data_IF_193955911010
#
_entry.id   IF_193955911010
#
_cell.length_a   1.000
_cell.length_b   1.000
_cell.length_c   1.000
_cell.angle_alpha   90.00
_cell.angle_beta   90.00
_cell.angle_gamma   90.00
#
_symmetry.space_group_name_H-M   'P 1'
#
loop_
_entity.id
_entity.type
_entity.pdbx_description
1 polymer ?
#
# COMPACT_ATOMS: atom_id res chain seq x y z
N UNK A 1 35.09 -6.51 -38.14
CA UNK A 1 34.56 -6.50 -36.97
C UNK A 1 34.10 -5.05 -36.07
N UNK A 2 33.46 -4.30 -36.39
CA UNK A 2 33.27 -3.43 -36.11
C UNK A 2 31.45 -3.30 -35.62
N UNK A 3 30.82 -4.00 -36.58
CA UNK A 3 29.33 -3.46 -36.13
C UNK A 3 28.69 -4.17 -34.95
N UNK A 4 29.27 -5.69 -34.33
CA UNK A 4 28.84 -6.49 -33.56
C UNK A 4 28.32 -5.65 -31.79
N UNK A 5 29.62 -4.81 -31.63
CA UNK A 5 29.80 -3.88 -30.34
C UNK A 5 28.38 -2.77 -30.39
N UNK A 6 28.46 -2.81 -31.44
CA UNK A 6 27.06 -0.92 -31.15
C UNK A 6 25.97 -1.92 -31.04
N UNK A 7 25.45 -3.48 -31.37
CA UNK A 7 24.11 -3.84 -31.29
C UNK A 7 24.20 -4.44 -29.34
N UNK A 8 25.25 -4.12 -28.79
CA UNK A 8 24.83 -4.85 -27.46
C UNK A 8 24.82 -3.85 -26.48
N UNK A 9 25.17 -2.37 -26.94
CA UNK A 9 25.05 -1.28 -25.98
C UNK A 9 23.45 -0.22 -26.19
N UNK A 10 22.51 -0.64 -27.23
CA UNK A 10 21.12 -0.30 -27.26
C UNK A 10 20.20 -0.98 -26.79
N UNK A 11 20.30 -2.58 -26.50
CA UNK A 11 19.88 -3.49 -25.53
C UNK A 11 20.06 -2.93 -23.82
N UNK A 12 21.04 -2.66 -23.66
CA UNK A 12 20.97 -2.40 -21.99
C UNK A 12 20.62 -1.39 -21.89
N UNK A 13 20.52 -0.58 -23.02
CA UNK A 13 19.43 1.38 -22.37
C UNK A 13 17.94 0.90 -22.10
N UNK A 14 17.23 0.04 -23.33
CA UNK A 14 16.28 -0.22 -22.70
C UNK A 14 15.41 -0.94 -21.50
N UNK A 15 16.25 -1.77 -20.87
CA UNK A 15 16.18 -2.23 -19.76
C UNK A 15 15.97 -0.85 -18.77
N UNK A 16 16.61 -0.42 -18.45
CA UNK A 16 16.79 0.93 -17.34
C UNK A 16 15.59 1.79 -17.38
N UNK A 17 15.38 1.91 -18.23
CA UNK A 17 13.94 3.00 -18.62
C UNK A 17 12.55 2.41 -18.32
N UNK A 18 12.11 1.28 -18.30
CA UNK A 18 10.94 0.38 -17.48
C UNK A 18 10.70 0.65 -16.12
N UNK A 19 11.76 0.60 -15.42
CA UNK A 19 11.75 0.32 -14.06
C UNK A 19 11.78 1.87 -13.27
N UNK A 20 12.28 2.99 -14.11
CA UNK A 20 12.14 4.16 -13.67
C UNK A 20 11.25 5.12 -13.84
N UNK A 21 10.22 4.31 -14.88
CA UNK A 21 9.04 4.70 -14.90
C UNK A 21 7.74 4.20 -13.77
N UNK A 22 7.48 2.90 -13.40
CA UNK A 22 7.32 2.38 -12.51
C UNK A 22 7.17 3.22 -11.02
N UNK A 23 8.71 3.86 -10.90
CA UNK A 23 9.12 4.26 -9.52
C UNK A 23 8.39 5.66 -9.31
N UNK A 24 7.88 6.65 -10.56
CA UNK A 24 7.46 7.71 -10.58
C UNK A 24 5.98 8.14 -9.74
N UNK A 25 6.23 8.40 -9.17
CA UNK A 25 4.85 9.84 -8.79
C UNK A 25 4.07 10.52 -8.73
N UNK A 26 2.99 11.27 -9.55
CA UNK A 26 1.79 9.77 -9.28
C UNK A 26 1.66 9.02 -10.45
N UNK A 27 1.26 8.12 -10.33
CA UNK A 27 1.37 6.76 -11.16
C UNK A 27 -0.36 5.76 -11.24
N UNK A 28 -0.97 5.57 -12.63
CA UNK A 28 -1.86 4.95 -12.78
C UNK A 28 -1.87 3.46 -12.12
N UNK A 29 -3.01 3.00 -10.93
CA UNK A 29 -3.44 2.22 -10.86
C UNK A 29 -4.47 1.77 -10.46
N UNK A 30 -4.74 0.10 -11.07
CA UNK A 30 -6.31 -0.16 -10.55
C UNK A 30 -6.88 -0.59 -9.34
N UNK A 31 -8.52 -0.57 -9.27
CA UNK A 31 -8.79 -1.69 -8.43
C UNK A 31 -8.60 -3.11 -8.61
N UNK A 32 -8.37 -3.64 -7.35
CA UNK A 32 -8.10 -4.89 -7.16
C UNK A 32 -9.06 -6.17 -6.47
N UNK A 33 -9.27 -6.88 -7.19
CA UNK A 33 -10.08 -7.96 -6.37
C UNK A 33 -9.00 -8.90 -5.01
N UNK A 34 -9.52 -8.31 -3.70
CA UNK A 34 -8.95 -8.84 -2.39
C UNK A 34 -10.18 -9.81 -1.86
N UNK A 35 -10.18 -9.94 -0.20
CA UNK A 35 -10.47 -10.93 0.11
C UNK A 35 -11.18 -10.00 1.33
N UNK A 36 -12.35 -10.22 2.13
CA UNK A 36 -12.73 -9.81 2.93
C UNK A 36 -11.96 -11.06 4.32
N UNK A 37 -12.18 -10.15 5.68
CA UNK A 37 -11.92 -11.23 6.98
C UNK A 37 -12.65 -12.77 7.06
N UNK A 38 -13.59 -13.01 6.58
CA UNK A 38 -14.52 -14.14 5.99
C UNK A 38 -13.94 -15.13 5.18
N UNK A 39 -12.89 -14.30 3.97
CA UNK A 39 -12.41 -15.06 3.04
C UNK A 39 -13.65 -14.38 1.55
N UNK A 40 -14.45 -13.67 1.53
CA UNK A 40 -15.17 -13.61 0.57
C UNK A 40 -14.64 -12.54 -0.48
N UNK A 41 -14.97 -12.18 -1.79
CA UNK A 41 -14.22 -11.29 -2.61
C UNK A 41 -14.68 -9.98 -2.63
N UNK A 42 -13.91 -9.33 -1.96
CA UNK A 42 -14.08 -7.53 -2.05
C UNK A 42 -13.13 -7.00 -2.95
N UNK A 43 -13.22 -5.81 -3.24
CA UNK A 43 -12.49 -4.92 -3.91
C UNK A 43 -11.93 -3.59 -2.79
N UNK A 44 -11.34 -2.90 -3.32
CA UNK A 44 -10.84 -1.84 -2.46
C UNK A 44 -12.28 -1.07 -2.08
N UNK A 45 -12.05 -0.64 -0.66
CA UNK A 45 -13.04 0.32 -0.38
C UNK A 45 -13.02 1.76 -0.58
N UNK A 46 -13.91 1.98 -1.16
CA UNK A 46 -14.47 3.33 -1.34
C UNK A 46 -13.28 3.77 -2.92
N UNK A 47 -13.21 3.29 -3.31
CA UNK A 47 -12.41 2.88 -4.97
C UNK A 47 -13.37 4.15 -5.94
N UNK A 48 -12.97 4.92 -6.54
CA UNK A 48 -13.43 5.83 -7.16
C UNK A 48 -14.13 6.81 -6.70
N UNK A 49 -14.72 6.81 -5.64
CA UNK A 49 -15.73 7.28 -4.62
C UNK A 49 -14.99 8.59 -3.64
N UNK A 50 -13.76 8.23 -3.35
CA UNK A 50 -13.01 9.09 -1.88
C UNK A 50 -11.12 9.03 -2.48
N UNK A 51 -10.84 9.63 -2.01
CA UNK A 51 -9.12 9.50 -1.64
C UNK A 51 -8.50 8.77 -0.61
N UNK A 52 -7.76 7.46 -0.80
CA UNK A 52 -7.72 6.98 -0.43
C UNK A 52 -6.36 6.68 0.58
N UNK A 53 -6.39 6.37 2.16
CA UNK A 53 -5.07 6.18 2.91
C UNK A 53 -4.99 4.35 3.14
N UNK A 54 -3.94 4.28 2.91
CA UNK A 54 -4.30 2.00 2.44
C UNK A 54 -2.46 1.85 3.31
N UNK A 55 -2.87 1.05 4.31
CA UNK A 55 -2.05 0.41 5.12
C UNK A 55 -1.88 -0.62 4.80
N UNK A 56 -0.85 -1.26 3.60
CA UNK A 56 -0.47 -2.57 3.42
C UNK A 56 0.50 -3.21 4.31
N UNK A 57 0.33 -4.10 5.13
CA UNK A 57 0.82 -4.84 6.37
C UNK A 57 1.12 -6.46 6.35
N UNK A 58 2.36 -6.48 6.25
CA UNK A 58 3.37 -8.14 6.65
C UNK A 58 2.49 -8.01 8.59
N UNK A 59 1.89 -8.99 9.01
CA UNK A 59 1.72 -9.22 10.36
C UNK A 59 2.58 -9.57 11.57
N UNK A 60 3.90 -10.02 10.44
CA UNK A 60 4.83 -10.04 11.67
C UNK A 60 6.19 -8.85 11.74
N UNK A 61 5.18 -7.71 11.34
CA UNK A 61 6.25 -6.51 11.84
C UNK A 61 4.97 -5.57 12.29
N UNK A 62 4.15 -5.85 13.39
CA UNK A 62 2.64 -5.33 13.75
C UNK A 62 3.02 -4.07 14.83
N UNK A 63 4.39 -3.59 14.67
CA UNK A 63 4.62 -2.49 15.44
C UNK A 63 5.62 -1.30 14.60
N UNK A 64 5.84 -1.62 13.27
CA UNK A 64 6.15 -0.46 12.23
C UNK A 64 5.53 0.61 12.02
N UNK A 65 5.77 1.69 12.13
CA UNK A 65 4.98 2.52 12.25
C UNK A 65 3.84 2.96 13.09
N UNK A 66 4.02 1.99 14.32
CA UNK A 66 2.99 2.02 15.13
C UNK A 66 2.57 3.40 16.10
N UNK A 67 3.41 3.79 16.43
CA UNK A 67 3.35 5.44 17.01
C UNK A 67 2.77 6.28 16.25
N UNK A 68 3.01 6.43 14.67
CA UNK A 68 3.01 7.12 13.81
C UNK A 68 1.53 7.28 13.60
N UNK A 69 0.89 5.87 13.38
CA UNK A 69 -0.75 5.74 12.75
C UNK A 69 -0.88 5.61 13.95
N UNK A 70 -0.88 5.06 15.14
CA UNK A 70 -1.82 5.84 16.70
C UNK A 70 -1.95 7.31 16.50
N UNK A 71 -1.13 8.13 16.51
CA UNK A 71 -1.32 9.47 16.58
C UNK A 71 -1.99 10.27 15.39
N UNK A 72 -2.11 9.31 13.79
CA UNK A 72 -2.85 9.75 13.08
C UNK A 72 -4.38 9.24 13.63
N UNK A 73 -4.79 8.24 13.98
CA UNK A 73 -6.12 7.95 14.12
C UNK A 73 -6.35 8.72 15.26
N UNK A 74 -5.64 9.08 16.69
CA UNK A 74 -6.30 9.70 17.27
C UNK A 74 -6.39 11.32 17.47
N UNK A 75 -5.40 11.69 17.15
CA UNK A 75 -6.09 12.96 15.73
C UNK A 75 -7.09 13.20 14.56
N UNK A 76 -7.43 12.19 14.60
CA UNK A 76 -8.16 12.10 13.15
C UNK A 76 -7.21 12.97 11.95
N UNK A 77 -6.06 12.93 11.87
CA UNK A 77 -5.08 13.81 11.00
C UNK A 77 -5.67 12.90 9.80
N UNK A 78 -5.65 13.80 8.59
CA UNK A 78 -6.38 13.21 7.19
C UNK A 78 -7.85 12.81 7.33
N UNK A 79 -8.30 12.42 7.88
CA UNK A 79 -9.55 11.85 8.18
C UNK A 79 -10.75 13.24 8.00
N UNK A 80 -11.49 12.89 7.15
CA UNK A 80 -12.61 13.90 6.70
C UNK A 80 -13.30 13.46 5.51
N UNK A 81 -14.41 14.64 5.01
CA UNK A 81 -15.24 13.84 3.55
C UNK A 81 -14.60 13.52 2.82
N UNK A 82 -13.15 13.62 2.14
CA UNK A 82 -12.52 13.24 0.74
C UNK A 82 -12.17 12.08 1.21
N UNK A 83 -11.05 12.07 1.96
CA UNK A 83 -10.31 10.69 2.42
C UNK A 83 -10.75 9.71 3.34
N UNK A 84 -10.53 8.26 2.96
CA UNK A 84 -10.76 7.40 3.91
C UNK A 84 -9.76 6.29 4.19
N UNK A 85 -9.46 6.10 5.49
CA UNK A 85 -8.17 5.27 5.18
C UNK A 85 -8.77 3.71 5.83
N UNK A 86 -8.37 2.87 5.25
CA UNK A 86 -8.37 1.60 5.53
C UNK A 86 -6.95 0.38 5.63
N UNK A 87 -7.05 -0.38 5.97
CA UNK A 87 -5.86 -1.65 6.19
C UNK A 87 -5.89 -2.88 5.34
N UNK A 88 -4.52 -3.36 4.87
CA UNK A 88 -4.87 -4.57 3.91
C UNK A 88 -3.56 -5.73 4.68
N UNK A 89 -3.96 -6.53 4.86
CA UNK A 89 -3.03 -7.49 5.46
C UNK A 89 -2.69 -8.62 4.36
N UNK A 90 -1.18 -8.83 3.90
CA UNK A 90 -0.52 -9.39 3.46
C UNK A 90 -0.23 -10.73 4.23
N UNK A 91 -1.29 -11.78 3.39
CA UNK A 91 -1.37 -12.73 3.89
C UNK A 91 -0.37 -13.95 3.76
N UNK A 92 0.38 -13.44 2.35
CA UNK A 92 0.94 -14.53 1.76
C UNK A 92 2.67 -14.69 2.74
N UNK A 93 3.55 -13.59 2.98
CA UNK A 93 4.53 -13.46 3.44
C UNK A 93 4.57 -14.20 5.06
N UNK A 94 3.25 -14.27 5.66
CA UNK A 94 3.15 -13.71 7.10
C UNK A 94 3.65 -15.67 7.75
N UNK A 95 4.40 -15.90 8.66
CA UNK A 95 4.33 -17.27 9.15
C UNK A 95 3.29 -17.80 10.07
N UNK A 96 2.30 -16.97 10.35
CA UNK A 96 1.47 -17.32 11.01
C UNK A 96 0.20 -17.84 9.85
N UNK A 97 -0.79 -18.74 10.51
CA UNK A 97 -1.56 -19.33 10.14
C UNK A 97 -2.86 -17.89 9.77
N UNK A 98 -2.99 -18.08 8.34
CA UNK A 98 -4.07 -17.09 7.90
C UNK A 98 -5.42 -16.99 9.06
N UNK A 99 -6.04 -17.82 9.64
CA UNK A 99 -7.02 -17.97 9.94
C UNK A 99 -6.85 -17.30 11.06
N UNK A 100 -5.70 -17.34 11.60
CA UNK A 100 -5.24 -16.96 13.37
C UNK A 100 -4.83 -15.10 13.38
N UNK A 101 -4.13 -14.96 12.04
CA UNK A 101 -4.05 -13.16 11.62
C UNK A 101 -5.75 -13.05 11.56
N UNK A 102 -6.68 -13.65 10.75
CA UNK A 102 -8.21 -13.05 10.00
C UNK A 102 -8.42 -12.50 11.51
N UNK A 103 -8.26 -13.69 12.67
CA UNK A 103 -9.10 -13.10 14.49
C UNK A 103 -8.78 -12.37 14.65
N UNK A 104 -7.07 -12.20 14.66
CA UNK A 104 -7.02 -10.70 15.79
C UNK A 104 -7.36 -9.48 14.60
N UNK A 105 -7.48 -9.61 13.27
CA UNK A 105 -8.00 -8.37 12.83
C UNK A 105 -9.67 -8.41 12.95
N UNK A 106 -10.25 -9.01 12.88
CA UNK A 106 -11.86 -9.07 13.06
C UNK A 106 -12.04 -8.61 14.60
N UNK A 107 -10.63 -8.92 15.64
CA UNK A 107 -10.84 -8.22 17.28
C UNK A 107 -10.66 -7.06 17.02
N UNK A 108 -9.64 -6.83 16.20
CA UNK A 108 -9.46 -5.03 16.23
C UNK A 108 -10.79 -3.82 15.45
N UNK A 109 -11.01 -4.52 14.51
CA UNK A 109 -12.07 -4.13 13.31
C UNK A 109 -13.44 -4.09 14.96
N UNK A 110 -13.70 -5.07 15.31
CA UNK A 110 -14.68 -5.02 16.66
C UNK A 110 -14.97 -3.64 17.55
N UNK A 111 -13.20 -3.56 17.68
CA UNK A 111 -12.80 -2.34 18.74
C UNK A 111 -12.76 -0.98 18.36
N UNK A 112 -12.44 -1.04 17.02
CA UNK A 112 -12.18 0.61 16.38
C UNK A 112 -12.75 0.77 15.65
N UNK A 113 -13.67 -0.04 14.95
CA UNK A 113 -14.12 0.54 13.82
C UNK A 113 -13.67 0.45 12.16
N UNK A 114 -11.84 -0.25 12.50
CA UNK A 114 -11.35 -0.48 11.39
C UNK A 114 -11.81 -1.01 10.18
N UNK A 115 -11.91 -0.43 9.43
CA UNK A 115 -11.87 -1.31 8.15
C UNK A 115 -10.62 -1.83 7.30
N UNK A 116 -10.72 -3.30 7.61
CA UNK A 116 -9.55 -4.35 7.05
C UNK A 116 -9.90 -5.41 6.30
N UNK A 117 -9.89 -5.43 4.65
CA UNK A 117 -8.97 -6.94 4.20
C UNK A 117 -7.74 -7.32 3.79
N UNK A 118 -8.20 -8.49 2.96
CA UNK A 118 -6.59 -9.34 2.97
C UNK A 118 -6.21 -9.48 1.36
N UNK A 119 -5.31 -9.33 1.14
CA UNK A 119 -4.24 -9.88 0.33
C UNK A 119 -3.78 -11.59 0.77
N UNK A 120 -4.45 -12.34 -0.15
CA UNK A 120 -4.30 -13.72 0.26
C UNK A 120 -2.93 -14.28 -0.82
N UNK A 121 -2.60 -13.37 -1.85
CA UNK A 121 -1.16 -13.95 -2.17
C UNK A 121 -0.65 -13.08 -3.48
N UNK A 122 -0.47 -11.83 -3.09
CA UNK A 122 0.23 -10.62 -3.75
C UNK A 122 -0.27 -10.03 -4.52
N UNK A 123 -1.90 -9.99 -4.52
CA UNK A 123 -2.58 -9.52 -5.58
C UNK A 123 -2.95 -7.94 -6.24
N UNK A 124 -2.73 -7.42 -4.86
CA UNK A 124 -2.30 -5.70 -4.50
C UNK A 124 -1.05 -5.51 -4.92
N UNK A 125 -0.14 -5.70 -4.13
CA UNK A 125 1.30 -6.07 -4.21
C UNK A 125 2.14 -5.90 -5.77
N UNK A 126 1.79 -7.52 -6.45
CA UNK A 126 1.98 -7.13 -7.74
C UNK A 126 1.02 -6.26 -8.90
N UNK A 127 -0.19 -5.98 -8.93
CA UNK A 127 -0.57 -4.84 -9.32
C UNK A 127 -0.22 -3.57 -9.21
N UNK A 128 0.20 -3.76 -8.58
CA UNK A 128 0.73 -2.11 -8.26
C UNK A 128 2.56 -2.27 -8.23
N UNK A 129 2.34 -3.18 -8.56
CA UNK A 129 4.29 -3.19 -8.82
C UNK A 129 4.83 -2.56 -7.26
N UNK A 130 4.21 -2.97 -5.91
CA UNK A 130 5.02 -2.14 -4.98
C UNK A 130 6.54 -3.61 -4.69
N UNK A 131 6.81 -4.25 -5.39
CA UNK A 131 7.93 -5.20 -5.12
C UNK A 131 7.49 -6.12 -3.90
N UNK A 132 8.87 -6.30 -3.06
CA UNK A 132 8.92 -7.19 -1.71
C UNK A 132 8.08 -6.59 -1.13
N UNK A 133 7.04 -6.76 -0.37
CA UNK A 133 6.46 -6.17 0.61
C UNK A 133 6.65 -7.36 2.27
N UNK A 134 7.35 -8.35 1.92
CA UNK A 134 7.86 -9.56 3.35
C UNK A 134 8.18 -8.22 4.30
N UNK A 135 8.14 -8.45 5.50
CA UNK A 135 8.88 -8.43 6.42
C UNK A 135 8.42 -5.99 6.72
N UNK A 136 7.42 -5.92 5.83
CA UNK A 136 7.10 -4.69 5.75
C UNK A 136 6.12 -3.88 6.09
N UNK A 137 5.73 -2.74 6.28
CA UNK A 137 4.84 -1.54 6.59
C UNK A 137 4.41 -0.89 5.03
N UNK A 138 3.70 -1.17 4.73
CA UNK A 138 3.85 -0.13 3.60
C UNK A 138 2.66 1.01 3.68
N UNK A 139 2.84 2.32 3.48
CA UNK A 139 1.80 3.26 3.52
C UNK A 139 1.42 4.34 2.06
N UNK A 140 0.82 4.12 1.75
CA UNK A 140 -0.13 4.85 0.57
C UNK A 140 -0.75 5.66 0.65
N UNK A 141 -1.02 6.88 -0.30
CA UNK A 141 -2.23 7.41 -0.52
C UNK A 141 -2.32 7.08 -2.04
N UNK A 142 -3.88 7.01 -2.60
CA UNK A 142 -4.21 6.79 -3.55
C UNK A 142 -5.45 7.90 -4.03
N UNK A 143 -5.78 8.53 -5.15
CA UNK A 143 -6.68 9.87 -5.30
C UNK A 143 -7.93 9.02 -5.81
N UNK A 144 -8.95 9.74 -5.95
CA UNK A 144 -10.23 8.89 -6.72
C UNK A 144 -10.23 8.67 -8.02
N UNK A 145 -9.38 9.25 -8.53
CA UNK A 145 -9.17 8.74 -10.17
C UNK A 145 -8.68 7.85 -10.79
N UNK A 146 -7.59 7.11 -9.23
CA UNK A 146 -7.09 5.81 -9.19
C UNK A 146 -5.43 6.16 -9.55
N UNK A 147 -5.14 7.60 -9.06
CA UNK A 147 -3.73 7.42 -9.03
C UNK A 147 -2.88 7.16 -7.83
N UNK A 148 -2.23 6.56 -7.87
CA UNK A 148 -0.93 6.31 -6.46
C UNK A 148 -0.48 7.40 -6.14
N UNK A 149 -0.40 8.61 -5.44
CA UNK A 149 0.58 9.66 -5.39
C UNK A 149 1.59 10.19 -4.33
N UNK A 150 1.72 8.65 -3.33
CA UNK A 150 2.81 8.54 -2.36
C UNK A 150 2.63 6.87 -2.14
N UNK A 151 3.31 6.82 -1.50
CA UNK A 151 4.45 5.72 -0.87
C UNK A 151 5.33 5.48 -0.22
N UNK A 152 5.54 4.63 1.12
CA UNK A 152 6.69 4.20 1.57
C UNK A 152 6.61 3.13 2.05
N UNK A 153 7.78 2.38 2.30
CA UNK A 153 7.93 1.11 2.55
C UNK A 153 8.67 1.02 4.07
N UNK A 154 8.63 0.13 4.75
CA UNK A 154 9.39 0.08 6.04
C UNK A 154 9.13 1.24 6.71
N UNK A 155 9.93 1.23 7.97
CA UNK A 155 9.77 2.82 9.11
C UNK A 155 9.93 3.54 8.65
N UNK A 156 9.15 4.73 9.03
CA UNK A 156 9.17 6.11 8.44
C UNK A 156 9.79 7.03 9.40
N UNK A 157 11.34 7.52 8.94
CA UNK A 157 11.69 8.73 9.80
C UNK A 157 10.75 10.05 9.73
N UNK A 158 10.92 11.11 11.10
CA UNK A 158 9.88 12.12 11.11
C UNK A 158 9.81 12.99 9.37
N UNK A 159 11.26 13.51 9.15
CA UNK A 159 10.75 13.37 7.37
C UNK A 159 9.98 13.05 6.50
N UNK A 160 9.61 11.86 6.75
CA UNK A 160 9.57 11.26 5.72
C UNK A 160 7.78 10.59 6.39
N UNK A 161 6.85 11.02 7.52
CA UNK A 161 5.95 11.26 8.08
C UNK A 161 5.70 12.77 7.76
N UNK A 162 6.17 13.63 8.11
CA UNK A 162 6.05 15.02 7.49
C UNK A 162 5.57 15.10 5.81
N UNK A 163 5.96 14.35 4.98
CA UNK A 163 6.14 14.34 3.82
C UNK A 163 4.65 13.73 3.53
N UNK A 164 4.51 12.67 3.95
CA UNK A 164 3.17 11.60 4.07
C UNK A 164 1.85 12.71 4.54
N UNK A 165 1.94 13.50 5.60
CA UNK A 165 1.11 14.37 5.91
C UNK A 165 0.98 15.48 5.12
N UNK A 166 1.89 16.04 4.37
CA UNK A 166 2.09 17.13 3.43
C UNK A 166 1.00 16.43 2.08
N UNK A 167 1.40 15.41 1.39
CA UNK A 167 0.86 14.77 0.47
C UNK A 167 -0.45 14.42 1.06
N UNK A 168 -0.91 13.92 1.85
CA UNK A 168 -2.78 14.03 2.15
C UNK A 168 -3.18 14.81 2.67
N UNK A 169 -2.69 15.78 2.66
CA UNK A 169 -3.12 17.43 3.20
C UNK A 169 -3.73 17.59 1.68
N UNK A 170 -2.87 17.91 0.67
CA UNK A 170 -3.35 18.35 -0.91
C UNK A 170 -4.87 17.19 -1.38
N UNK A 171 -4.95 15.90 -0.90
CA UNK A 171 -6.41 14.92 -1.30
C UNK A 171 -7.23 15.45 0.12
N UNK A 172 -7.41 16.52 0.64
CA UNK A 172 -8.43 16.82 1.60
C UNK A 172 -9.53 17.69 0.91
#
# INVERSE_FOLDING_TARGET
MKLKALLMVAVATLIFTVDAEAQRLPRPVRNVELQTLDGDKARLPWWGEKNLMIFYVDPDVPKQNHDFITKLEETNRLAGANIEGFGIINLKDTAFPSNVVRQIADARTAKNGATIICDPDHWLSSAWRLGDCNDSFVIMLGDKQGQLVYIHKGEMSKEEQQRFIEAGDKLR
#
